data_IF_908827342788
#
_entry.id   IF_908827342788
#
_cell.length_a   1.000
_cell.length_b   1.000
_cell.length_c   1.000
_cell.angle_alpha   90.00
_cell.angle_beta   90.00
_cell.angle_gamma   90.00
#
_symmetry.space_group_name_H-M   'P 1'
#
loop_
_entity.id
_entity.type
_entity.pdbx_description
1 polymer ?
#
# COMPACT_ATOMS: atom_id res chain seq x y z
N UNK A 1 -17.25 27.25 24.22
CA UNK A 1 -17.08 28.25 23.63
C UNK A 1 -16.54 27.81 22.20
N UNK A 2 -17.16 27.61 20.77
CA UNK A 2 -15.88 26.44 20.04
C UNK A 2 -16.02 27.33 18.87
N UNK A 3 -16.18 28.71 19.36
CA UNK A 3 -15.91 29.76 18.48
C UNK A 3 -14.19 29.84 18.21
N UNK A 4 -13.47 29.63 19.21
CA UNK A 4 -12.16 29.81 19.83
C UNK A 4 -11.24 28.36 19.47
N UNK A 5 -11.85 27.56 18.52
CA UNK A 5 -10.95 26.19 18.68
C UNK A 5 -10.04 26.16 17.49
N UNK A 6 -10.77 27.23 16.64
CA UNK A 6 -9.73 27.38 15.39
C UNK A 6 -8.36 28.57 15.25
N UNK A 7 -8.43 29.35 16.78
CA UNK A 7 -7.95 30.88 16.85
C UNK A 7 -6.34 30.29 16.90
N UNK A 8 -6.09 28.85 17.24
CA UNK A 8 -4.41 28.32 17.50
C UNK A 8 -4.08 26.90 16.21
N UNK A 9 -5.14 27.63 15.32
CA UNK A 9 -5.06 25.72 14.36
C UNK A 9 -4.00 26.54 13.19
N UNK A 10 -3.01 26.29 13.05
CA UNK A 10 -1.52 26.78 12.04
C UNK A 10 -2.09 26.89 10.86
N UNK A 11 -3.58 25.89 10.46
CA UNK A 11 -4.57 25.62 9.08
C UNK A 11 -3.01 24.36 8.37
N UNK A 12 -4.29 24.49 6.98
CA UNK A 12 -3.15 23.47 6.08
C UNK A 12 -2.10 24.20 5.31
N UNK A 13 -0.90 23.70 5.10
CA UNK A 13 0.31 24.21 4.00
C UNK A 13 -0.56 24.31 2.62
N UNK A 14 -0.54 25.08 2.41
CA UNK A 14 -1.02 25.20 0.40
C UNK A 14 0.37 25.28 -0.10
N UNK A 15 0.55 23.97 -0.45
CA UNK A 15 1.76 23.41 -1.48
C UNK A 15 1.33 24.21 -3.00
N UNK A 16 2.63 24.82 -3.69
CA UNK A 16 2.12 24.71 -5.10
C UNK A 16 2.40 23.84 -6.19
N UNK A 17 1.57 23.79 -7.13
CA UNK A 17 2.51 22.65 -8.52
C UNK A 17 3.50 22.50 -8.15
N UNK A 18 4.84 22.77 -8.07
CA UNK A 18 6.30 22.66 -7.87
C UNK A 18 6.59 21.99 -7.23
N UNK A 19 5.97 22.40 -5.49
CA UNK A 19 6.32 21.57 -4.29
C UNK A 19 5.28 20.42 -4.46
N UNK A 20 4.31 20.18 -4.71
CA UNK A 20 3.39 19.20 -4.61
C UNK A 20 4.24 18.40 -5.55
N UNK A 21 4.90 18.43 -7.03
CA UNK A 21 5.58 17.54 -7.83
C UNK A 21 7.26 17.01 -6.96
N UNK A 22 7.49 17.88 -6.52
CA UNK A 22 8.77 17.55 -5.75
C UNK A 22 8.51 16.61 -4.51
N UNK A 23 7.66 16.72 -3.70
CA UNK A 23 6.78 15.97 -2.53
C UNK A 23 6.58 14.71 -3.08
N UNK A 24 5.78 14.55 -4.45
CA UNK A 24 6.18 13.13 -5.14
C UNK A 24 7.01 12.37 -5.80
N UNK A 25 8.10 13.20 -6.70
CA UNK A 25 9.33 12.40 -6.53
C UNK A 25 9.73 12.16 -5.82
N UNK A 26 10.17 12.83 -4.37
CA UNK A 26 11.00 12.76 -3.38
C UNK A 26 10.66 11.37 -2.18
N UNK A 27 9.22 11.10 -2.74
CA UNK A 27 9.28 9.67 -2.06
C UNK A 27 9.25 8.37 -2.91
N UNK A 28 9.69 8.23 -4.19
CA UNK A 28 10.21 7.57 -4.86
C UNK A 28 11.58 6.98 -4.27
N UNK A 29 12.63 7.69 -4.09
CA UNK A 29 13.97 7.43 -3.02
C UNK A 29 13.85 6.58 -1.70
N UNK A 30 13.12 6.68 -1.44
CA UNK A 30 12.94 5.49 0.00
C UNK A 30 12.87 3.95 -0.62
N UNK A 31 12.22 3.72 -1.88
CA UNK A 31 12.68 1.89 -2.22
C UNK A 31 13.99 1.38 -2.91
N UNK A 32 14.72 1.76 -1.60
CA UNK A 32 16.15 0.86 -1.76
C UNK A 32 15.65 -0.35 -2.02
N UNK A 33 16.24 -0.32 -3.53
CA UNK A 33 16.39 -1.93 -3.76
C UNK A 33 17.38 -2.71 -2.95
N UNK A 34 17.14 -3.48 -2.12
CA UNK A 34 17.71 -4.18 -1.36
C UNK A 34 17.63 -5.73 -2.17
N UNK A 35 18.26 -5.47 -3.50
CA UNK A 35 18.74 -6.65 -4.34
C UNK A 35 19.51 -7.67 -3.96
N UNK A 36 19.03 -8.17 -2.76
CA UNK A 36 20.13 -9.31 -2.15
C UNK A 36 20.48 -10.68 -2.86
N UNK A 37 21.29 -10.49 -3.74
CA UNK A 37 21.92 -11.87 -5.03
C UNK A 37 22.57 -12.67 -4.13
N UNK A 38 22.09 -13.39 -3.14
CA UNK A 38 22.32 -14.65 -2.78
C UNK A 38 22.41 -14.59 -1.74
N UNK A 39 20.91 -15.75 -0.67
CA UNK A 39 21.35 -17.08 -0.05
C UNK A 39 20.09 -17.43 -0.11
N UNK A 40 19.89 -18.50 -0.14
CA UNK A 40 19.10 -19.54 0.47
C UNK A 40 17.74 -19.82 0.17
N UNK A 41 17.03 -20.58 -0.31
CA UNK A 41 15.71 -20.95 -0.87
C UNK A 41 14.62 -21.20 0.71
N UNK A 42 14.31 -19.84 1.35
CA UNK A 42 12.88 -19.17 2.01
C UNK A 42 12.02 -19.31 0.98
N UNK A 43 11.06 -20.14 0.68
CA UNK A 43 10.09 -20.04 0.02
C UNK A 43 9.09 -18.79 0.34
N UNK A 44 9.62 -17.61 0.63
CA UNK A 44 8.70 -16.20 0.88
C UNK A 44 7.89 -15.87 -0.43
N UNK A 45 6.90 -16.29 -0.43
CA UNK A 45 5.48 -16.28 -1.55
C UNK A 45 5.76 -14.64 -1.39
N UNK A 46 5.38 -13.89 -2.87
CA UNK A 46 5.42 -12.55 -3.09
C UNK A 46 4.50 -11.93 -2.39
N UNK A 47 5.29 -10.50 -1.35
CA UNK A 47 3.92 -9.29 -0.92
C UNK A 47 2.26 -9.29 -1.90
N UNK A 48 1.31 -8.98 -0.99
CA UNK A 48 0.61 -8.61 -1.75
C UNK A 48 0.44 -7.65 -2.81
N UNK A 49 1.46 -6.85 -2.45
CA UNK A 49 1.76 -5.75 -3.72
C UNK A 49 2.32 -6.09 -4.41
N UNK A 50 3.36 -6.61 -4.41
CA UNK A 50 4.29 -7.28 -5.40
C UNK A 50 3.47 -8.45 -6.49
N UNK A 51 2.60 -9.08 -5.68
CA UNK A 51 2.09 -9.90 -6.49
C UNK A 51 0.76 -9.49 -7.23
N UNK A 52 0.36 -8.23 -6.89
CA UNK A 52 -0.38 -7.31 -7.49
C UNK A 52 -0.11 -6.99 -8.24
N UNK A 53 1.43 -5.61 -8.46
CA UNK A 53 2.34 -5.45 -9.66
C UNK A 53 2.61 -6.47 -10.67
N UNK A 54 3.26 -7.32 -10.44
CA UNK A 54 3.55 -8.26 -11.25
C UNK A 54 2.02 -9.17 -11.87
N UNK A 55 0.92 -9.38 -11.81
CA UNK A 55 -0.39 -9.67 -12.49
C UNK A 55 -0.87 -8.73 -13.36
N UNK A 56 -0.46 -6.96 -12.72
CA UNK A 56 -0.65 -6.20 -13.93
C UNK A 56 0.23 -5.86 -15.09
N UNK A 57 1.65 -6.01 -14.65
CA UNK A 57 2.27 -6.30 -15.80
C UNK A 57 1.89 -7.56 -16.58
N UNK A 58 1.70 -9.20 -16.48
CA UNK A 58 1.57 -9.96 -17.36
C UNK A 58 -0.25 -9.66 -17.75
N UNK A 59 -0.76 -8.83 -17.26
CA UNK A 59 -2.68 -8.37 -17.73
C UNK A 59 -1.83 -7.65 -19.15
N UNK A 60 -0.79 -6.68 -18.70
CA UNK A 60 -0.60 -5.98 -20.28
C UNK A 60 0.00 -6.74 -21.01
N UNK A 61 0.81 -7.67 -21.00
CA UNK A 61 1.71 -8.39 -21.22
C UNK A 61 0.63 -8.78 -22.19
N UNK A 62 -0.30 -9.79 -21.91
CA UNK A 62 -1.82 -11.30 -22.22
C UNK A 62 -2.79 -10.43 -23.01
N UNK A 63 -2.68 -8.95 -23.12
CA UNK A 63 -3.53 -8.69 -23.62
C UNK A 63 -3.37 -7.74 -25.39
N UNK A 64 -2.15 -8.25 -25.07
CA UNK A 64 -1.05 -7.73 -26.72
C UNK A 64 -1.12 -8.78 -27.46
N UNK A 65 -1.34 -10.24 -27.03
CA UNK A 65 -0.85 -11.40 -27.60
C UNK A 65 -2.15 -11.71 -28.08
N UNK A 66 -1.63 -12.74 -29.83
CA UNK A 66 -2.91 -13.28 -30.36
C UNK A 66 -3.68 -14.04 -30.16
N UNK A 67 -3.04 -14.35 -28.76
CA UNK A 67 -3.57 -15.69 -28.27
C UNK A 67 -4.04 -15.62 -27.02
N UNK A 68 -4.62 -13.88 -27.05
CA UNK A 68 -5.36 -13.73 -25.67
C UNK A 68 -7.14 -13.92 -25.57
N UNK A 69 -7.09 -15.43 -24.79
CA UNK A 69 -8.30 -15.87 -24.06
C UNK A 69 -9.04 -15.39 -23.76
N UNK A 70 -10.46 -14.74 -24.18
CA UNK A 70 -10.96 -14.08 -22.85
C UNK A 70 -11.23 -14.64 -21.87
N UNK A 71 -11.70 -15.98 -21.68
CA UNK A 71 -11.74 -16.67 -20.83
C UNK A 71 -10.49 -16.79 -19.58
N UNK A 72 -9.15 -16.84 -20.20
CA UNK A 72 -7.91 -16.80 -19.75
C UNK A 72 -7.57 -15.39 -18.86
N UNK A 73 -8.22 -14.31 -20.09
CA UNK A 73 -7.91 -12.98 -19.45
C UNK A 73 -8.72 -12.82 -18.09
N UNK A 74 -9.93 -13.36 -17.84
CA UNK A 74 -10.88 -13.08 -16.91
C UNK A 74 -10.43 -13.84 -15.67
N UNK A 75 -9.71 -14.64 -15.81
CA UNK A 75 -8.65 -15.62 -14.58
C UNK A 75 -8.00 -15.04 -14.29
N UNK A 76 -7.12 -14.42 -14.98
CA UNK A 76 -5.90 -13.50 -14.62
C UNK A 76 -6.15 -12.16 -14.19
N UNK A 77 -7.55 -11.48 -14.28
CA UNK A 77 -8.42 -10.10 -13.73
C UNK A 77 -8.55 -10.44 -12.62
N UNK A 78 -9.28 -11.57 -12.27
CA UNK A 78 -9.85 -12.14 -10.61
C UNK A 78 -8.47 -12.74 -9.74
N UNK A 79 -7.66 -12.96 -10.36
CA UNK A 79 -6.54 -13.27 -9.04
C UNK A 79 -5.81 -12.02 -9.48
N UNK A 80 -5.75 -11.21 -9.89
CA UNK A 80 -5.11 -9.55 -9.69
C UNK A 80 -6.25 -8.62 -8.88
N UNK A 81 -7.60 -8.98 -8.87
CA UNK A 81 -8.50 -8.37 -7.87
C UNK A 81 -8.71 -9.04 -6.84
N UNK A 82 -8.38 -10.13 -6.22
CA UNK A 82 -7.57 -10.98 -5.14
C UNK A 82 -6.70 -10.45 -4.72
N UNK A 83 -5.36 -10.18 -5.04
CA UNK A 83 -4.26 -9.81 -4.88
C UNK A 83 -4.39 -8.21 -4.39
N UNK A 84 -5.07 -7.71 -5.01
CA UNK A 84 -5.70 -5.86 -4.86
C UNK A 84 -6.32 -6.12 -3.39
N UNK A 85 -7.55 -6.82 -3.13
CA UNK A 85 -8.29 -6.91 -1.83
C UNK A 85 -7.67 -7.41 -0.83
N UNK A 86 -6.53 -8.06 -0.86
CA UNK A 86 -5.50 -8.62 -0.01
C UNK A 86 -4.60 -7.08 0.47
N UNK A 87 -4.36 -6.84 -0.46
CA UNK A 87 -3.06 -5.65 -0.49
C UNK A 87 -4.36 -4.17 0.17
N UNK A 88 -5.70 -4.24 -0.20
CA UNK A 88 -6.57 -2.94 1.05
C UNK A 88 -6.39 -3.95 2.36
N UNK A 89 -6.78 -5.34 2.56
CA UNK A 89 -7.10 -5.42 4.15
C UNK A 89 -5.63 -5.12 4.60
N UNK A 90 -4.77 -5.56 4.58
CA UNK A 90 -3.17 -5.26 5.46
C UNK A 90 -3.51 -3.82 5.63
N UNK A 91 -3.84 -3.13 4.82
CA UNK A 91 -4.20 -1.21 5.43
C UNK A 91 -5.26 -0.97 6.34
N UNK A 92 -6.14 -2.09 6.24
CA UNK A 92 -7.32 -1.29 7.38
C UNK A 92 -7.05 -1.17 8.81
N UNK A 93 -6.90 -0.06 9.25
CA UNK A 93 -6.46 0.53 10.70
C UNK A 93 -7.11 -0.83 11.50
N UNK A 94 -5.92 -1.12 12.60
CA UNK A 94 -6.16 -1.95 13.98
C UNK A 94 -7.48 -1.10 14.57
N UNK A 95 -8.35 -2.15 15.04
CA UNK A 95 -9.58 -1.22 15.35
C UNK A 95 -9.27 -0.27 16.39
N UNK A 96 -10.17 0.83 16.26
CA UNK A 96 -9.96 2.01 17.34
C UNK A 96 -10.09 1.22 18.95
N UNK A 97 -11.02 0.27 18.87
CA UNK A 97 -10.33 -0.37 20.82
C UNK A 97 -9.22 -1.16 20.78
N UNK A 98 -8.45 -1.74 19.84
CA UNK A 98 -7.15 -2.27 20.55
C UNK A 98 -6.15 -0.99 20.95
N UNK A 99 -6.33 0.27 20.37
CA UNK A 99 -5.67 1.48 21.49
C UNK A 99 -6.00 1.94 23.00
N UNK A 100 -7.29 1.23 23.17
CA UNK A 100 -7.76 1.05 24.65
C UNK A 100 -7.22 -0.14 25.38
N UNK A 101 -6.94 -1.08 24.85
CA UNK A 101 -6.32 -2.13 25.62
C UNK A 101 -4.55 -1.92 26.09
N UNK A 102 -3.92 -0.68 25.49
CA UNK A 102 -2.74 -0.40 25.99
C UNK A 102 -2.31 0.03 27.10
N UNK A 103 -3.73 1.00 27.89
CA UNK A 103 -3.68 1.41 28.80
C UNK A 103 -3.73 1.16 30.30
N UNK A 104 -3.46 -0.16 30.38
CA UNK A 104 -3.21 -0.75 31.55
C UNK A 104 -1.99 -1.19 32.15
N UNK A 105 -1.42 -0.19 32.86
CA UNK A 105 -0.39 -0.25 33.45
C UNK A 105 -0.97 -1.06 34.85
N UNK A 106 -0.18 -2.43 35.34
CA UNK A 106 -0.58 -2.90 36.90
C UNK A 106 0.02 -1.40 37.48
N UNK A 107 -0.71 -0.68 38.38
CA UNK A 107 -0.20 -0.51 40.02
C UNK A 107 0.40 -1.40 40.89
N UNK A 108 1.82 -1.87 40.63
CA UNK A 108 2.63 -2.98 41.60
C UNK A 108 2.53 -1.80 42.74
N UNK A 109 1.67 -2.44 44.06
CA UNK A 109 1.94 -1.81 45.68
C UNK A 109 3.30 -2.03 46.38
#
# INVERSE_FOLDING_TARGET
MWLACDSDDPGYQILDDDEIVESILNVEDEMEEDLDEGAEAQTTYPSHDTAFRCLEIALQWFECQEECDPAKLLCLKNIRDLAAKKRTTTLRQTSITDFFKQKQCPMES
#
